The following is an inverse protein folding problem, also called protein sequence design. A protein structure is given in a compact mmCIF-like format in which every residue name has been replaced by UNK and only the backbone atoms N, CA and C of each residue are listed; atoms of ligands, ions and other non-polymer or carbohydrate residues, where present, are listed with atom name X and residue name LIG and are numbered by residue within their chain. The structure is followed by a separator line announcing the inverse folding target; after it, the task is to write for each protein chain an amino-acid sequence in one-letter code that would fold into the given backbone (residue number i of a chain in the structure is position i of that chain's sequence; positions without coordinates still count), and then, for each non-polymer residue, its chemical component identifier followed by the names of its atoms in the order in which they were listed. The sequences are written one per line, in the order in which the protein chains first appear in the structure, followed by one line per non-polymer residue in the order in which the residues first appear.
data_IF_198571258074
#
_entry.id   IF_198571258074
#
_cell.length_a   1.000
_cell.length_b   1.000
_cell.length_c   1.000
_cell.angle_alpha   90.00
_cell.angle_beta   90.00
_cell.angle_gamma   90.00
#
_symmetry.space_group_name_H-M   'P 1'
#
loop_
_entity.id
_entity.type
_entity.pdbx_description
1 polymer ?
#
# COMPACT_ATOMS: atom_id res chain seq x y z
N UNK A 1 -4.96 18.09 -18.20
CA UNK A 1 -4.41 18.31 -16.89
C UNK A 1 -2.82 17.98 -16.85
N UNK A 2 -1.89 19.16 -16.22
CA UNK A 2 -0.21 18.73 -16.24
C UNK A 2 0.16 17.12 -15.26
N UNK A 3 -0.65 16.34 -15.19
CA UNK A 3 -0.34 15.29 -14.32
C UNK A 3 -0.23 13.79 -15.37
N UNK A 4 0.82 12.89 -15.16
CA UNK A 4 0.32 11.97 -15.50
C UNK A 4 1.04 10.63 -14.50
N UNK A 5 -0.17 10.15 -14.27
CA UNK A 5 -0.05 8.94 -13.87
C UNK A 5 -0.27 7.81 -13.94
N UNK A 6 1.12 6.71 -13.46
CA UNK A 6 0.87 5.46 -13.89
C UNK A 6 0.93 4.39 -12.84
N UNK A 7 0.32 3.57 -12.79
CA UNK A 7 -0.06 2.34 -11.63
C UNK A 7 1.00 1.19 -12.59
N UNK A 8 2.07 0.70 -12.02
CA UNK A 8 2.81 -0.20 -12.32
C UNK A 8 2.36 -1.35 -11.32
N UNK A 9 2.51 -2.29 -12.09
CA UNK A 9 2.00 -3.56 -11.71
C UNK A 9 3.50 -4.88 -11.47
N UNK A 10 4.33 -4.63 -10.49
CA UNK A 10 5.82 -5.19 -10.71
C UNK A 10 6.02 -6.59 -10.91
N UNK A 11 4.72 -7.62 -9.86
CA UNK A 11 4.33 -8.65 -9.82
C UNK A 11 2.74 -8.92 -9.42
N UNK A 12 2.18 -10.10 -10.23
CA UNK A 12 1.26 -10.86 -10.51
C UNK A 12 1.00 -11.63 -9.05
N UNK A 13 1.78 -12.15 -8.05
CA UNK A 13 1.69 -12.92 -7.11
C UNK A 13 1.83 -12.24 -5.76
N UNK A 14 1.07 -12.87 -4.86
CA UNK A 14 1.30 -12.14 -3.26
C UNK A 14 1.87 -13.37 -2.20
N UNK A 15 2.49 -12.59 -1.38
CA UNK A 15 3.21 -13.76 -0.21
C UNK A 15 2.05 -14.03 0.77
N UNK A 16 0.97 -13.00 0.59
CA UNK A 16 -0.29 -13.58 1.21
C UNK A 16 -1.79 -13.85 0.44
N UNK A 17 -2.40 -14.76 1.30
CA UNK A 17 -3.39 -15.27 0.58
C UNK A 17 -4.91 -14.59 1.35
N UNK A 18 -5.07 -13.76 1.53
CA UNK A 18 -5.93 -12.94 2.29
C UNK A 18 -7.55 -12.99 2.06
N UNK A 19 -8.13 -13.34 3.08
CA UNK A 19 -9.48 -14.18 2.36
C UNK A 19 -10.71 -13.24 1.55
N UNK A 20 -10.36 -12.17 1.65
CA UNK A 20 -11.26 -11.01 1.03
C UNK A 20 -10.28 -10.54 -0.60
N UNK A 21 -9.62 -11.37 -1.28
CA UNK A 21 -8.76 -10.75 -2.36
C UNK A 21 -8.80 -11.20 -3.09
N UNK A 22 -9.27 -10.05 -4.30
CA UNK A 22 -9.83 -9.74 -5.30
C UNK A 22 -8.69 -10.54 -6.51
N UNK A 23 -7.26 -10.47 -6.10
CA UNK A 23 -6.21 -10.45 -7.14
C UNK A 23 -6.29 -12.53 -7.70
N UNK A 24 -5.75 -12.53 -9.06
CA UNK A 24 -5.78 -14.20 -9.22
C UNK A 24 -4.48 -14.79 -9.25
N UNK A 25 -3.40 -14.54 -8.27
CA UNK A 25 -2.26 -14.99 -7.86
C UNK A 25 -1.50 -15.13 -8.92
N UNK A 26 -1.22 -14.28 -10.26
CA UNK A 26 -0.25 -15.40 -11.42
C UNK A 26 1.52 -14.96 -10.99
N UNK A 27 1.84 -15.74 -10.75
CA UNK A 27 3.16 -15.77 -10.70
C UNK A 27 4.38 -15.55 -11.57
N UNK A 28 3.76 -14.65 -11.77
CA UNK A 28 4.28 -13.50 -13.59
C UNK A 28 4.77 -12.24 -12.85
N UNK A 29 6.25 -12.26 -12.77
CA UNK A 29 7.15 -10.71 -12.74
C UNK A 29 7.40 -10.15 -13.67
N UNK A 30 6.70 -8.91 -13.45
CA UNK A 30 7.25 -7.58 -15.03
C UNK A 30 8.63 -8.70 -16.08
N UNK A 31 8.39 -8.48 -17.29
CA UNK A 31 9.47 -8.46 -18.02
C UNK A 31 10.05 -7.46 -18.49
N UNK A 32 11.65 -7.93 -18.95
CA UNK A 32 12.54 -6.57 -19.28
C UNK A 32 11.75 -5.85 -20.67
N UNK A 33 11.55 -6.26 -21.02
CA UNK A 33 10.69 -6.16 -22.68
C UNK A 33 9.59 -5.32 -22.08
N UNK A 34 9.27 -5.62 -21.26
CA UNK A 34 8.01 -4.42 -20.84
C UNK A 34 8.21 -3.04 -19.85
N UNK A 35 9.59 -3.62 -19.23
CA UNK A 35 9.71 -2.32 -18.54
C UNK A 35 10.70 -1.15 -19.69
N UNK A 36 11.31 -1.65 -20.62
CA UNK A 36 11.69 -0.91 -21.56
C UNK A 36 11.13 -0.43 -22.33
N UNK A 37 9.74 -1.18 -22.80
CA UNK A 37 8.61 -0.36 -23.20
C UNK A 37 7.77 0.86 -22.57
N UNK A 38 7.96 0.66 -21.19
CA UNK A 38 7.39 1.95 -20.27
C UNK A 38 8.67 3.26 -20.50
N UNK A 39 10.04 2.63 -20.26
CA UNK A 39 10.55 3.59 -20.25
C UNK A 39 10.73 4.65 -21.65
N UNK A 40 10.43 3.79 -22.50
CA UNK A 40 10.30 4.51 -23.77
C UNK A 40 9.15 5.26 -23.82
N UNK A 41 7.86 4.60 -23.53
CA UNK A 41 6.45 5.53 -23.54
C UNK A 41 6.61 6.87 -22.36
N UNK A 42 6.95 6.80 -21.51
CA UNK A 42 7.57 7.81 -20.69
C UNK A 42 8.63 8.60 -21.09
N UNK A 43 9.78 8.55 -21.94
CA UNK A 43 10.32 9.11 -22.49
C UNK A 43 9.48 10.08 -23.74
N UNK A 44 8.81 9.48 -24.49
CA UNK A 44 8.23 9.95 -25.51
C UNK A 44 6.98 11.31 -24.94
N UNK A 45 6.43 11.10 -24.27
CA UNK A 45 5.01 11.76 -23.06
C UNK A 45 5.87 12.93 -22.45
N UNK A 46 7.12 12.62 -21.67
CA UNK A 46 7.44 13.66 -20.59
C UNK A 46 8.35 15.20 -21.67
N UNK A 47 8.95 14.10 -23.09
CA UNK A 47 9.29 15.12 -24.16
C UNK A 47 8.47 16.13 -24.50
N UNK A 48 7.05 15.43 -24.57
CA UNK A 48 6.35 16.73 -24.88
C UNK A 48 6.04 18.16 -24.50
N UNK A 49 6.75 18.15 -23.20
CA UNK A 49 6.27 19.45 -22.60
C UNK A 49 5.12 19.51 -22.28
N UNK A 50 4.12 18.81 -22.45
CA UNK A 50 2.95 18.86 -21.83
C UNK A 50 2.62 18.51 -20.25
N UNK A 51 3.63 18.11 -19.95
CA UNK A 51 3.14 17.54 -18.11
C UNK A 51 4.47 18.68 -17.39
N UNK A 52 3.68 18.56 -16.15
CA UNK A 52 4.83 18.91 -15.20
C UNK A 52 4.33 18.19 -14.01
N UNK A 53 3.93 16.93 -13.87
CA UNK A 53 4.07 16.14 -12.36
C UNK A 53 4.09 14.66 -13.26
N UNK A 54 4.65 13.82 -12.79
CA UNK A 54 4.85 12.31 -13.02
C UNK A 54 4.42 11.56 -11.75
N UNK A 55 3.55 10.88 -11.14
CA UNK A 55 3.56 10.27 -10.23
C UNK A 55 3.06 9.01 -10.52
N UNK A 56 4.10 8.48 -9.99
CA UNK A 56 3.89 6.61 -10.12
C UNK A 56 3.47 5.84 -8.86
N UNK A 57 2.59 5.07 -8.71
CA UNK A 57 2.48 3.68 -7.68
C UNK A 57 2.26 2.73 -8.00
N UNK A 58 3.18 1.87 -7.09
CA UNK A 58 4.42 0.76 -7.47
C UNK A 58 2.56 -0.29 -7.03
N UNK A 59 2.66 -1.04 -7.63
CA UNK A 59 1.51 -1.55 -7.23
C UNK A 59 1.45 -3.58 -7.61
N UNK A 60 0.38 -4.39 -7.20
CA UNK A 60 0.63 -5.68 -8.08
C UNK A 60 0.09 -6.54 -7.03
N UNK A 61 0.30 -7.89 -7.28
CA UNK A 61 -0.36 -8.83 -5.19
C UNK A 61 0.38 -8.36 -4.51
N UNK A 62 2.25 -8.20 -4.52
CA UNK A 62 2.53 -7.52 -3.68
C UNK A 62 4.55 -7.22 -4.03
N UNK A 63 3.84 -5.35 -4.62
CA UNK A 63 4.79 -5.40 -5.51
C UNK A 63 6.36 -5.44 -5.26
N UNK A 64 6.64 -6.04 -3.47
CA UNK A 64 8.18 -6.21 -3.01
C UNK A 64 8.58 -7.45 -3.76
N UNK A 65 8.13 -8.53 -4.03
CA UNK A 65 7.93 -9.04 -4.61
C UNK A 65 8.85 -9.05 -6.16
N UNK A 66 8.38 -8.07 -6.72
CA UNK A 66 9.13 -7.43 -8.19
C UNK A 66 9.75 -6.24 -7.79
N UNK A 67 10.52 -6.53 -6.39
CA UNK A 67 11.25 -5.56 -6.09
C UNK A 67 12.65 -4.62 -7.02
N UNK A 68 12.82 -5.70 -7.98
CA UNK A 68 14.11 -5.59 -9.08
C UNK A 68 13.17 -5.07 -10.03
N UNK A 69 12.19 -4.67 -10.31
CA UNK A 69 11.51 -3.73 -11.46
C UNK A 69 11.62 -2.02 -11.07
N UNK A 70 11.21 -2.42 -9.67
CA UNK A 70 11.57 -0.79 -8.58
C UNK A 70 12.86 -0.67 -9.00
N UNK A 71 13.66 -0.94 -8.59
CA UNK A 71 15.21 -0.89 -8.53
C UNK A 71 15.88 -0.65 -9.75
N UNK A 72 15.08 -1.18 -10.88
CA UNK A 72 15.57 -0.65 -12.02
C UNK A 72 14.99 0.79 -12.75
N UNK A 73 13.40 0.88 -12.74
CA UNK A 73 12.74 1.65 -13.10
C UNK A 73 12.76 2.83 -12.35
N UNK A 74 12.92 3.01 -10.97
CA UNK A 74 12.94 4.63 -10.11
C UNK A 74 13.92 5.12 -10.66
N UNK A 75 14.93 5.09 -10.79
CA UNK A 75 16.40 5.73 -10.74
C UNK A 75 16.15 6.48 -12.04
N UNK A 76 15.97 5.57 -13.09
CA UNK A 76 15.32 5.96 -14.59
C UNK A 76 14.56 7.48 -14.99
N UNK A 77 13.38 6.74 -13.99
CA UNK A 77 12.07 7.79 -14.24
C UNK A 77 12.37 9.38 -13.67
N UNK A 78 13.40 9.19 -12.13
CA UNK A 78 14.04 10.41 -11.74
C UNK A 78 14.90 10.89 -12.65
N UNK A 79 15.55 10.24 -13.36
CA UNK A 79 16.45 10.83 -14.20
C UNK A 79 15.74 11.80 -15.56
N UNK A 80 14.72 11.38 -15.84
CA UNK A 80 13.66 11.55 -16.76
C UNK A 80 12.89 12.84 -16.56
N UNK A 81 12.31 12.79 -15.22
CA UNK A 81 12.01 14.09 -14.87
C UNK A 81 13.02 14.85 -14.56
N UNK A 82 14.09 14.92 -13.92
CA UNK A 82 15.10 16.11 -13.90
C UNK A 82 15.22 16.48 -15.32
N UNK A 83 15.60 15.60 -16.22
CA UNK A 83 16.04 16.61 -17.84
C UNK A 83 14.83 17.04 -18.44
N UNK A 84 13.68 16.87 -18.14
CA UNK A 84 12.63 17.37 -18.65
C UNK A 84 11.91 18.60 -17.48
N UNK A 85 12.51 19.01 -16.20
CA UNK A 85 11.92 19.85 -15.24
C UNK A 85 10.76 19.06 -15.30
N UNK A 86 10.35 18.21 -14.27
CA UNK A 86 9.27 17.62 -13.94
C UNK A 86 9.36 17.50 -12.59
N UNK A 87 8.18 17.27 -11.82
CA UNK A 87 7.52 17.09 -10.44
C UNK A 87 7.55 15.49 -10.26
N UNK A 88 8.54 14.27 -9.94
CA UNK A 88 8.46 13.40 -9.68
C UNK A 88 8.04 12.69 -7.75
N UNK A 89 7.00 12.37 -8.18
CA UNK A 89 6.71 11.58 -6.92
C UNK A 89 6.15 9.92 -6.95
N UNK A 90 6.31 9.46 -5.68
CA UNK A 90 6.04 7.73 -5.89
C UNK A 90 5.63 7.29 -4.75
N UNK A 91 4.67 6.22 -4.79
CA UNK A 91 3.56 5.40 -4.09
C UNK A 91 3.97 4.04 -4.06
N UNK A 92 3.92 3.49 -2.59
CA UNK A 92 4.03 2.17 -3.18
C UNK A 92 2.27 1.44 -2.14
N UNK A 93 2.03 0.95 -2.75
CA UNK A 93 0.61 -0.08 -1.80
C UNK A 93 1.26 -1.67 -1.77
N UNK A 94 1.61 -1.45 -0.21
CA UNK A 94 2.38 -2.70 -0.03
C UNK A 94 1.68 -3.56 1.32
N UNK A 95 2.22 -5.10 1.64
CA UNK A 95 1.30 -5.41 2.64
C UNK A 95 2.48 -5.66 3.97
N UNK A 96 3.54 -4.84 3.53
CA UNK A 96 5.13 -4.54 4.23
C UNK A 96 5.49 -5.58 4.75
N UNK A 97 4.95 -6.86 4.58
CA UNK A 97 5.91 -7.91 5.01
C UNK A 97 7.17 -7.82 4.34
N UNK A 98 7.62 -7.80 3.77
CA UNK A 98 8.87 -7.75 2.91
C UNK A 98 9.51 -6.21 2.94
N UNK A 99 8.85 -5.66 3.68
CA UNK A 99 9.60 -3.91 3.68
C UNK A 99 10.66 -3.54 4.76
N UNK A 100 11.89 -4.31 5.30
CA UNK A 100 12.81 -4.18 6.28
C UNK A 100 12.99 -2.67 6.04
N UNK A 101 14.16 -2.36 7.31
CA UNK A 101 14.00 -1.06 7.55
C UNK A 101 15.19 -0.40 6.16
N UNK A 102 16.02 -1.20 5.98
CA UNK A 102 17.40 -1.48 4.54
C UNK A 102 16.29 -0.92 3.52
N UNK A 103 15.80 -1.64 2.98
CA UNK A 103 14.12 -1.44 1.54
C UNK A 103 13.56 -0.13 1.87
N UNK A 104 12.82 -0.02 2.80
CA UNK A 104 12.32 1.19 3.47
C UNK A 104 12.90 2.77 2.93
N UNK A 105 14.64 2.36 3.71
CA UNK A 105 15.66 3.38 4.03
C UNK A 105 15.49 3.91 1.83
N UNK A 106 15.95 2.97 1.26
CA UNK A 106 16.42 2.47 0.03
C UNK A 106 15.54 3.31 -0.66
N UNK A 107 13.91 2.97 -0.43
CA UNK A 107 12.54 3.03 -1.49
C UNK A 107 12.39 4.71 -1.24
N UNK A 108 12.70 4.86 0.34
CA UNK A 108 12.19 6.56 0.38
C UNK A 108 13.81 7.85 -0.13
N UNK A 109 14.99 7.63 0.16
CA UNK A 109 16.37 7.90 -0.14
C UNK A 109 16.62 7.98 -1.50
N UNK A 110 16.49 6.92 -1.97
CA UNK A 110 17.11 6.83 -3.80
C UNK A 110 15.93 6.38 -4.49
N UNK A 111 14.90 5.89 -4.16
CA UNK A 111 13.86 5.75 -5.35
C UNK A 111 12.44 6.68 -5.12
N UNK A 112 12.68 7.79 -4.41
CA UNK A 112 11.98 8.99 -3.72
C UNK A 112 10.55 7.95 -3.81
N UNK A 113 10.34 6.95 -3.16
CA UNK A 113 8.70 6.49 -2.80
C UNK A 113 8.63 7.18 -1.05
N UNK A 114 7.78 8.43 -1.10
CA UNK A 114 7.42 8.98 -0.03
C UNK A 114 5.97 9.04 0.23
N UNK A 115 5.12 8.16 -0.41
CA UNK A 115 3.64 7.37 0.10
C UNK A 115 3.70 6.34 0.16
N UNK A 116 2.97 5.56 1.51
CA UNK A 116 2.94 4.30 1.46
C UNK A 116 1.47 4.07 1.78
N UNK A 117 0.39 3.22 1.22
CA UNK A 117 -0.12 2.30 1.77
C UNK A 117 -0.37 0.94 2.28
N UNK A 118 -0.43 0.77 3.34
CA UNK A 118 -0.05 -0.59 4.26
C UNK A 118 -1.66 -1.02 5.35
N UNK A 119 -1.83 -2.22 5.08
CA UNK A 119 -2.88 -2.99 5.59
C UNK A 119 -2.99 -3.48 6.85
N UNK A 120 -3.17 -3.33 7.39
CA UNK A 120 -3.32 -3.86 9.01
C UNK A 120 -5.09 -4.10 8.88
N UNK A 121 -5.79 -5.31 10.07
CA UNK A 121 -7.18 -5.78 9.80
C UNK A 121 -7.08 -5.54 11.06
N UNK A 122 -7.42 -4.83 11.75
CA UNK A 122 -7.41 -4.94 13.66
C UNK A 122 -6.12 -5.30 14.17
N UNK A 123 -6.61 -5.97 15.75
CA UNK A 123 -5.01 -6.54 16.39
C UNK A 123 -4.77 -7.69 15.98
N UNK A 124 -3.98 -8.38 16.29
CA UNK A 124 -3.01 -9.86 15.70
C UNK A 124 -3.61 -10.17 15.36
N UNK A 125 -4.85 -11.05 16.08
CA UNK A 125 -5.43 -12.23 16.14
C UNK A 125 -6.47 -12.13 14.80
N UNK A 126 -7.06 -10.96 14.84
CA UNK A 126 -7.71 -10.79 13.87
C UNK A 126 -7.66 -10.51 12.01
N UNK A 127 -6.15 -9.75 12.45
CA UNK A 127 -5.35 -9.52 11.37
C UNK A 127 -4.80 -11.02 10.58
N UNK A 128 -3.98 -12.07 11.48
CA UNK A 128 -3.56 -13.32 11.13
C UNK A 128 -4.38 -13.92 10.72
N UNK A 129 -5.77 -13.86 11.23
CA UNK A 129 -6.81 -14.25 10.69
C UNK A 129 -7.45 -14.01 9.07
N UNK A 130 -7.57 -12.72 8.85
CA UNK A 130 -7.60 -12.59 7.66
C UNK A 130 -6.57 -12.41 6.37
N UNK A 131 -5.60 -12.32 6.97
CA UNK A 131 -4.20 -11.92 6.35
C UNK A 131 -3.29 -13.28 6.34
N UNK A 132 -3.45 -14.36 5.99
CA UNK A 132 -3.13 -15.33 6.16
C UNK A 132 -1.96 -15.45 5.32
N UNK A 133 -0.77 -15.54 5.88
CA UNK A 133 0.78 -15.81 4.59
C UNK A 133 0.40 -17.00 3.56
N UNK A 134 1.11 -16.83 2.48
CA UNK A 134 0.78 -18.13 1.66
C UNK A 134 1.42 -19.61 2.07
N UNK A 135 2.39 -19.59 3.05
CA UNK A 135 2.89 -20.77 4.04
C UNK A 135 2.34 -21.16 5.24
N UNK A 136 0.67 -20.39 5.54
CA UNK A 136 0.03 -20.10 6.76
C UNK A 136 0.80 -19.59 7.96
N UNK A 137 1.84 -18.80 7.55
CA UNK A 137 2.70 -18.42 8.85
C UNK A 137 1.88 -17.27 9.23
N UNK A 138 1.91 -16.73 10.59
CA UNK A 138 1.55 -15.20 10.86
C UNK A 138 2.22 -14.11 10.45
N UNK A 139 2.04 -12.68 10.33
CA UNK A 139 2.21 -11.62 9.90
C UNK A 139 2.18 -10.60 10.90
N UNK A 140 0.92 -10.32 11.35
CA UNK A 140 1.20 -8.86 11.95
C UNK A 140 2.10 -8.73 12.95
N UNK A 141 2.97 -9.18 13.64
CA UNK A 141 3.90 -8.78 14.45
C UNK A 141 5.32 -8.37 13.29
N UNK A 142 5.23 -8.86 12.21
CA UNK A 142 6.42 -8.42 11.65
C UNK A 142 6.05 -6.82 10.92
N UNK A 143 4.72 -6.86 10.16
CA UNK A 143 4.39 -5.96 10.04
C UNK A 143 4.53 -4.71 10.78
N UNK A 144 3.75 -4.81 11.84
CA UNK A 144 3.97 -3.68 13.36
C UNK A 144 5.26 -3.86 13.37
N UNK A 145 6.01 -4.13 13.94
CA UNK A 145 7.26 -4.04 14.06
C UNK A 145 7.95 -3.14 12.75
N UNK A 146 7.58 -3.37 11.70
CA UNK A 146 8.10 -2.85 10.52
C UNK A 146 7.50 -1.25 10.38
N UNK A 147 6.30 -1.10 11.02
CA UNK A 147 5.80 -0.01 10.93
C UNK A 147 6.18 0.81 12.36
N UNK A 148 6.86 0.33 13.19
CA UNK A 148 7.57 1.16 14.52
C UNK A 148 8.52 1.23 13.76
N UNK A 149 9.29 0.95 12.93
CA UNK A 149 11.06 0.61 12.39
C UNK A 149 10.78 2.52 11.40
N UNK A 150 9.10 2.28 10.47
CA UNK A 150 9.40 3.63 9.87
C UNK A 150 9.08 4.82 11.35
N UNK A 151 8.78 4.83 12.44
CA UNK A 151 7.68 5.99 13.42
C UNK A 151 9.63 5.90 13.70
N UNK A 152 10.18 4.96 14.11
CA UNK A 152 11.28 6.06 14.48
C UNK A 152 12.32 6.38 13.68
N UNK A 153 11.82 6.65 12.65
CA UNK A 153 13.25 7.11 11.47
C UNK A 153 12.93 8.99 11.01
N UNK A 154 13.61 9.47 10.97
CA UNK A 154 13.47 10.56 10.60
C UNK A 154 12.87 11.18 9.36
N UNK A 155 12.64 10.36 8.33
CA UNK A 155 12.65 10.24 6.91
C UNK A 155 11.18 11.11 6.91
N UNK A 156 10.93 11.83 5.88
CA UNK A 156 9.66 12.26 5.35
C UNK A 156 8.84 11.53 4.44
N UNK A 157 7.92 11.08 4.55
CA UNK A 157 7.02 10.41 4.38
C UNK A 157 5.21 10.05 4.71
N UNK A 158 4.43 10.02 4.18
CA UNK A 158 3.31 9.81 4.22
C UNK A 158 2.98 8.30 4.50
N UNK A 159 1.95 7.78 5.70
CA UNK A 159 1.97 6.40 5.48
C UNK A 159 0.64 6.08 5.77
N UNK A 160 -0.14 5.83 5.06
CA UNK A 160 -1.84 5.41 5.24
C UNK A 160 -1.95 3.97 5.66
N UNK A 161 -2.27 3.75 7.30
CA UNK A 161 -2.51 2.60 7.34
C UNK A 161 -4.43 2.24 7.19
N UNK A 162 -4.21 1.26 6.63
CA UNK A 162 -5.97 1.30 5.81
C UNK A 162 -5.88 -0.07 6.84
N UNK A 163 -7.33 0.14 6.62
CA UNK A 163 -8.59 -1.40 7.58
C UNK A 163 -9.07 -1.83 6.08
N UNK A 164 -9.31 -3.11 5.92
CA UNK A 164 -10.25 -3.87 5.53
C UNK A 164 -11.37 -3.98 6.17
N UNK A 165 -12.64 -3.68 6.40
CA UNK A 165 -13.12 -3.91 7.69
C UNK A 165 -14.67 -4.79 7.20
N UNK A 166 -14.53 -5.41 7.65
CA UNK A 166 -15.92 -6.54 7.89
C UNK A 166 -16.79 -6.71 9.57
N UNK A 167 -17.85 -7.23 9.31
CA UNK A 167 -18.64 -7.91 10.69
C UNK A 167 -17.60 -8.23 11.50
N UNK A 168 -17.16 -9.71 10.89
CA UNK A 168 -15.68 -10.63 11.41
C UNK A 168 -14.77 -9.51 12.67
N UNK A 169 -14.33 -8.63 12.01
CA UNK A 169 -13.15 -7.24 12.66
C UNK A 169 -13.33 -6.23 13.14
N UNK A 170 -14.68 -5.52 12.90
CA UNK A 170 -14.96 -4.15 13.14
C UNK A 170 -14.55 -4.19 14.94
N UNK A 171 -14.70 -5.18 15.14
CA UNK A 171 -14.62 -4.47 16.95
C UNK A 171 -12.95 -4.72 17.32
N UNK A 172 -12.55 -5.49 16.52
CA UNK A 172 -10.79 -5.04 16.57
C UNK A 172 -10.40 -4.41 16.00
N UNK A 173 -10.79 -3.30 14.96
CA UNK A 173 -10.57 -2.27 14.35
C UNK A 173 -10.31 -1.08 15.02
N UNK A 174 -11.34 -1.15 15.87
CA UNK A 174 -11.98 -0.58 16.88
C UNK A 174 -10.93 -0.58 18.18
N UNK A 175 -10.70 -1.25 18.45
CA UNK A 175 -9.64 -1.75 19.91
C UNK A 175 -7.98 -1.53 19.21
N UNK A 176 -7.95 -1.42 17.80
CA UNK A 176 -6.61 -0.43 16.93
C UNK A 176 -6.37 0.64 17.73
N UNK A 177 -7.52 1.63 18.11
CA UNK A 177 -7.42 2.83 18.37
C UNK A 177 -6.90 3.24 19.83
N UNK A 178 -7.46 2.37 20.64
CA UNK A 178 -6.75 2.19 22.07
C UNK A 178 -5.59 1.11 22.37
N UNK A 179 -5.00 0.81 21.78
CA UNK A 179 -3.95 -0.36 21.89
C UNK A 179 -2.63 0.14 21.00
N UNK A 180 -2.70 -0.87 20.04
CA UNK A 180 -1.51 -0.65 18.89
C UNK A 180 -1.20 0.47 18.56
N UNK A 181 -2.64 1.02 17.84
CA UNK A 181 -2.60 2.48 17.46
C UNK A 181 -1.64 3.56 17.94
N UNK A 182 -2.38 3.64 19.32
CA UNK A 182 -1.27 4.80 20.63
C UNK A 182 0.38 5.07 20.01
N UNK A 183 1.13 4.34 19.24
CA UNK A 183 1.97 4.37 18.67
C UNK A 183 2.15 5.01 17.46
N UNK A 184 1.11 5.49 16.83
CA UNK A 184 1.16 6.41 15.45
C UNK A 184 0.16 7.32 15.73
N UNK A 185 -0.71 7.41 16.75
CA UNK A 185 -1.82 8.41 17.22
C UNK A 185 -0.59 9.92 16.86
N UNK A 186 0.41 10.37 17.45
CA UNK A 186 1.12 11.82 17.87
C UNK A 186 2.09 11.95 16.41
N UNK A 187 2.06 11.03 15.52
CA UNK A 187 3.06 11.64 13.93
C UNK A 187 2.00 11.48 13.33
N UNK A 188 2.05 12.34 12.64
CA UNK A 188 1.45 13.17 11.45
C UNK A 188 1.68 12.74 9.72
N UNK A 189 3.16 11.50 10.14
CA UNK A 189 3.14 11.38 8.87
C UNK A 189 2.41 9.73 9.24
N UNK A 190 2.05 9.57 9.82
CA UNK A 190 0.76 8.14 9.89
C UNK A 190 -0.87 8.72 9.79
N UNK A 191 -1.16 8.15 9.17
CA UNK A 191 -3.01 8.62 8.91
C UNK A 191 -4.02 7.16 8.87
N UNK A 192 -4.97 6.84 9.01
CA UNK A 192 -5.93 6.15 9.26
C UNK A 192 -6.89 5.72 7.98
N UNK A 193 -7.18 4.96 7.42
CA UNK A 193 -8.33 4.78 6.53
C UNK A 193 -8.84 3.40 6.52
N UNK A 194 -10.50 3.35 6.21
CA UNK A 194 -11.27 2.89 6.96
C UNK A 194 -11.94 2.40 5.68
N UNK A 195 -11.96 1.30 4.83
CA UNK A 195 -13.02 0.77 3.73
C UNK A 195 -13.21 -0.82 4.02
N UNK A 196 -14.35 -0.72 3.75
CA UNK A 196 -15.67 -1.61 3.88
C UNK A 196 -14.69 -3.19 2.92
N UNK A 197 -15.24 -4.04 3.01
CA UNK A 197 -14.96 -5.51 2.44
C UNK A 197 -16.23 -5.54 1.62
N UNK A 198 -15.83 -5.44 -0.03
CA UNK A 198 -17.10 -5.75 -0.75
C UNK A 198 -16.53 -6.77 -1.60
N UNK A 199 -17.45 -7.82 -2.09
CA UNK A 199 -17.65 -8.70 -2.82
C UNK A 199 -17.58 -7.75 -4.55
N UNK A 200 -16.09 -8.20 -5.05
CA UNK A 200 -15.30 -7.03 -5.86
C UNK A 200 -15.55 -8.73 -7.44
N UNK A 201 -15.92 -9.13 -7.46
CA UNK A 201 -16.29 -10.11 -8.53
C UNK A 201 -15.54 -11.09 -9.07
N UNK A 202 -14.71 -11.53 -7.84
CA UNK A 202 -13.46 -12.18 -8.69
C UNK A 202 -13.59 -13.95 -8.64
N UNK A 203 -13.29 -13.76 -9.96
CA UNK A 203 -13.46 -15.85 -9.70
C UNK A 203 -14.60 -16.46 -9.07
N UNK A 204 -13.83 -17.90 -9.12
CA UNK A 204 -14.80 -18.71 -8.50
C UNK A 204 -14.75 -18.35 -7.22
N UNK A 205 -14.53 -17.13 -6.41
CA UNK A 205 -15.08 -16.85 -4.76
C UNK A 205 -16.27 -16.36 -4.40
N UNK A 206 -16.61 -16.97 -3.67
CA UNK A 206 -17.74 -16.12 -2.92
C UNK A 206 -17.19 -15.59 -1.91
N UNK A 207 -17.18 -14.20 -1.72
CA UNK A 207 -16.26 -13.54 -0.94
C UNK A 207 -17.50 -13.62 1.05
N UNK A 208 -18.87 -13.63 0.55
CA UNK A 208 -19.19 -14.18 1.51
C UNK A 208 -19.25 -15.15 2.29
N UNK A 209 -18.51 -16.26 1.72
CA UNK A 209 -18.32 -17.90 2.50
C UNK A 209 -17.35 -17.15 3.51
N UNK A 210 -16.10 -16.48 3.39
CA UNK A 210 -15.54 -16.18 4.25
C UNK A 210 -15.13 -14.80 5.02
N UNK A 211 -15.58 -13.84 4.76
CA UNK A 211 -16.22 -12.62 5.84
C UNK A 211 -17.48 -11.90 6.00
N UNK A 212 -17.90 -11.36 6.55
CA UNK A 212 -19.17 -10.72 6.93
C UNK A 212 -19.36 -9.90 6.22
N UNK A 213 -20.09 -9.18 5.29
CA UNK A 213 -20.21 -7.90 5.00
C UNK A 213 -20.49 -6.91 5.80
N UNK A 214 -20.19 -5.66 5.68
CA UNK A 214 -20.54 -4.48 6.63
C UNK A 214 -21.67 -3.24 6.22
N UNK A 215 -22.33 -2.64 7.03
CA UNK A 215 -23.19 -1.90 6.14
C UNK A 215 -22.46 -0.78 5.88
N UNK A 216 -23.09 0.35 4.40
CA UNK A 216 -21.70 1.21 3.70
C UNK A 216 -21.46 2.79 4.82
N UNK A 217 -22.02 2.82 6.19
CA UNK A 217 -21.91 3.12 6.76
C UNK A 217 -20.90 3.29 7.77
N UNK A 218 -20.35 1.97 7.76
CA UNK A 218 -19.59 1.62 8.99
C UNK A 218 -18.14 1.96 8.80
N UNK A 219 -17.40 2.50 7.44
CA UNK A 219 -16.14 2.74 7.72
C UNK A 219 -15.87 4.52 7.88
N UNK A 220 -17.27 5.33 7.75
CA UNK A 220 -17.11 6.59 8.13
C UNK A 220 -17.91 6.41 9.53
N UNK A 221 -18.24 5.60 10.22
CA UNK A 221 -18.52 5.41 11.65
C UNK A 221 -17.26 5.72 12.69
N UNK A 222 -16.14 4.54 11.52
CA UNK A 222 -15.30 4.31 12.15
C UNK A 222 -14.12 5.69 12.33
N UNK A 223 -14.28 6.36 10.90
CA UNK A 223 -13.55 7.71 10.56
C UNK A 223 -13.53 8.63 11.49
N UNK A 224 -14.75 8.46 11.95
CA UNK A 224 -15.63 9.69 12.83
C UNK A 224 -14.88 9.61 14.59
N UNK A 225 -15.08 8.05 14.60
CA UNK A 225 -14.41 7.82 16.12
C UNK A 225 -12.77 7.94 15.87
N UNK A 226 -11.87 7.46 14.65
CA UNK A 226 -10.46 7.97 14.62
C UNK A 226 -10.16 9.49 15.23
N UNK A 227 -11.03 10.49 14.51
CA UNK A 227 -11.00 11.84 14.68
C UNK A 227 -10.93 12.42 15.78
N UNK A 228 -12.04 11.86 16.76
CA UNK A 228 -12.57 11.96 18.01
C UNK A 228 -11.29 11.37 19.19
N UNK A 229 -10.76 10.22 18.86
CA UNK A 229 -10.04 9.58 19.08
C UNK A 229 -8.75 10.56 19.22
N UNK A 230 -8.60 11.60 18.26
CA UNK A 230 -7.25 12.27 17.83
C UNK A 230 -6.14 11.84 16.88
N UNK A 231 -6.80 10.83 15.90
CA UNK A 231 -6.07 10.09 14.91
C UNK A 231 -6.42 11.10 13.97
N UNK A 232 -4.87 10.93 12.52
CA UNK A 232 -5.51 11.69 11.44
C UNK A 232 -6.18 11.02 10.40
N UNK A 233 -6.52 11.35 9.98
CA UNK A 233 -7.35 10.74 8.51
C UNK A 233 -6.76 10.77 7.38
N UNK A 234 -7.02 9.46 6.07
CA UNK A 234 -6.57 10.11 5.18
C UNK A 234 -7.87 10.12 4.41
N UNK A 235 -7.74 11.22 3.81
CA UNK A 235 -9.30 11.57 2.62
C UNK A 235 -9.52 10.30 2.11
N UNK A 236 -10.75 9.99 1.67
CA UNK A 236 -11.09 8.57 0.90
C UNK A 236 -10.74 8.57 -0.77
#
# INVERSE_FOLDING_TARGET
AELLELTILTHGDCNFRCKYCYEKFENIAMSTETEDAIVQFLKEKLQSGKYKYLSVGWFGGEPLLGYKTIKRLSPVFIDLCEKYQIHYQSAITTNRYLLTKNKFRYLNEKFKVTSYQITLDGDEESHNNQRVLQNGGLSYNRIFDNLKAMQESKFDFICVIRFNVSKDNYQNVKEFLTHDGIYFKDDSRFKISYHNIGNWGKGDRDINYCVTLLDKDASFELSKLAVTSGYHISSP
#
